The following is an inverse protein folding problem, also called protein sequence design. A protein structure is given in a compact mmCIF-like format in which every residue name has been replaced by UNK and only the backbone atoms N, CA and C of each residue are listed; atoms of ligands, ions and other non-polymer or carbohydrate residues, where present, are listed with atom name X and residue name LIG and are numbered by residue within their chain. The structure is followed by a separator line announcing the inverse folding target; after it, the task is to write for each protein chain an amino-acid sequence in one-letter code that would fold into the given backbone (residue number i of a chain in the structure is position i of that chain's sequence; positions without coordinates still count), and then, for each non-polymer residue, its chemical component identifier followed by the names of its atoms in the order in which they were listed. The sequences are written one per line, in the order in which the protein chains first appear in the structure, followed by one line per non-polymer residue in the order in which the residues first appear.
data_IF_419354635183
#
_entry.id   IF_419354635183
#
_cell.length_a   1.000
_cell.length_b   1.000
_cell.length_c   1.000
_cell.angle_alpha   90.00
_cell.angle_beta   90.00
_cell.angle_gamma   90.00
#
_symmetry.space_group_name_H-M   'P 1'
#
loop_
_entity.id
_entity.type
_entity.pdbx_description
1 polymer ?
#
# COMPACT_ATOMS: atom_id res chain seq x y z
N UNK A 1 -2.23 -25.07 -6.54
CA UNK A 1 -0.91 -24.66 -7.30
C UNK A 1 -0.39 -23.66 -6.01
N UNK A 2 0.98 -23.93 -6.12
CA UNK A 2 2.41 -22.97 -5.74
C UNK A 2 2.27 -21.78 -5.95
N UNK A 3 2.42 -20.49 -4.70
CA UNK A 3 2.23 -19.20 -4.81
C UNK A 3 3.65 -18.91 -3.65
N UNK A 4 4.38 -17.68 -4.01
CA UNK A 4 5.43 -16.87 -3.70
C UNK A 4 5.44 -15.91 -3.53
N UNK A 5 5.79 -15.45 -2.30
CA UNK A 5 5.69 -13.78 -1.92
C UNK A 5 7.30 -13.42 -2.11
N UNK A 6 7.71 -12.17 -2.90
CA UNK A 6 9.07 -12.05 -2.79
C UNK A 6 8.97 -10.68 -2.57
N UNK A 7 9.00 -10.34 -1.30
CA UNK A 7 8.85 -8.68 -0.49
C UNK A 7 10.14 -8.07 0.02
N UNK A 8 10.44 -6.88 -0.07
CA UNK A 8 11.22 -6.15 0.60
C UNK A 8 11.81 -6.70 1.51
N UNK A 9 12.97 -6.11 2.17
CA UNK A 9 12.93 -6.45 3.74
C UNK A 9 13.09 -7.83 4.13
N UNK A 10 12.52 -8.58 3.43
CA UNK A 10 12.80 -10.10 3.64
C UNK A 10 13.92 -10.58 3.56
N UNK A 11 14.30 -11.92 3.82
CA UNK A 11 15.99 -12.47 3.52
C UNK A 11 15.68 -13.10 2.46
N UNK A 12 16.95 -12.11 1.06
CA UNK A 12 16.94 -13.17 0.17
C UNK A 12 17.23 -14.23 -0.03
N UNK A 13 17.76 -15.14 0.79
CA UNK A 13 18.38 -16.17 0.05
C UNK A 13 17.48 -17.24 0.63
N UNK A 14 16.79 -16.90 1.59
CA UNK A 14 15.24 -17.98 2.08
C UNK A 14 14.03 -17.89 0.50
N UNK A 15 13.57 -16.64 0.12
CA UNK A 15 13.25 -16.71 -1.23
C UNK A 15 13.66 -17.30 -2.52
N UNK A 16 15.25 -17.22 -2.58
CA UNK A 16 15.71 -17.73 -3.58
C UNK A 16 15.51 -19.16 -3.45
N UNK A 17 15.79 -19.42 -2.04
CA UNK A 17 15.40 -21.64 -2.67
C UNK A 17 14.07 -21.88 -2.54
N UNK A 18 13.19 -21.02 -1.93
CA UNK A 18 11.67 -21.00 -2.29
C UNK A 18 11.40 -21.16 -4.36
N UNK A 19 12.11 -20.02 -4.50
CA UNK A 19 11.73 -19.95 -6.31
C UNK A 19 12.82 -21.36 -6.66
N UNK A 20 13.35 -22.25 -6.42
CA UNK A 20 13.42 -23.47 -6.77
C UNK A 20 12.81 -24.70 -7.17
N UNK A 21 11.81 -24.28 -5.98
CA UNK A 21 10.15 -25.25 -6.48
C UNK A 21 9.33 -24.72 -7.36
N UNK A 22 9.85 -23.76 -8.09
CA UNK A 22 8.85 -23.16 -9.81
C UNK A 22 7.58 -23.19 -9.31
N UNK A 23 7.25 -22.43 -8.63
CA UNK A 23 6.24 -21.82 -8.26
C UNK A 23 5.34 -20.96 -9.45
N UNK A 24 3.93 -21.36 -9.65
CA UNK A 24 3.08 -20.92 -11.28
C UNK A 24 2.62 -19.83 -10.61
N UNK A 25 2.68 -19.39 -9.92
CA UNK A 25 2.32 -17.76 -9.05
C UNK A 25 3.77 -16.84 -8.54
N UNK A 26 4.06 -15.58 -8.65
CA UNK A 26 5.12 -15.46 -7.93
C UNK A 26 4.46 -13.99 -7.40
N UNK A 27 3.96 -13.40 -6.28
CA UNK A 27 3.56 -11.91 -6.18
C UNK A 27 4.94 -11.09 -5.33
N UNK A 28 5.03 -9.97 -5.77
CA UNK A 28 6.08 -9.00 -5.03
C UNK A 28 6.28 -7.81 -5.31
N UNK A 29 6.79 -7.23 -4.98
CA UNK A 29 7.09 -5.06 -5.53
C UNK A 29 8.12 -5.46 -6.66
N UNK A 30 7.95 -4.50 -7.51
CA UNK A 30 8.84 -4.58 -8.37
C UNK A 30 10.26 -4.44 -8.52
N UNK A 31 10.28 -3.62 -7.22
CA UNK A 31 11.91 -3.75 -6.92
C UNK A 31 13.08 -4.88 -6.89
N UNK A 32 12.19 -6.01 -6.02
CA UNK A 32 12.62 -7.23 -5.47
C UNK A 32 12.20 -8.43 -6.18
N UNK A 33 11.26 -8.18 -7.29
CA UNK A 33 11.45 -8.64 -8.57
C UNK A 33 12.20 -8.46 -9.04
N UNK A 34 12.78 -7.07 -9.99
CA UNK A 34 14.16 -6.47 -10.48
C UNK A 34 15.45 -7.09 -10.26
N UNK A 35 15.34 -6.84 -8.42
CA UNK A 35 16.68 -7.23 -7.87
C UNK A 35 16.90 -9.07 -8.05
N UNK A 36 16.34 -9.87 -7.94
CA UNK A 36 16.23 -11.35 -8.38
C UNK A 36 16.25 -11.78 -9.68
N UNK A 37 15.66 -11.19 -10.74
CA UNK A 37 15.65 -10.96 -12.01
C UNK A 37 17.23 -10.47 -12.82
N UNK A 38 17.81 -10.01 -12.15
CA UNK A 38 19.18 -8.85 -12.59
C UNK A 38 20.11 -10.17 -11.92
N UNK A 39 19.75 -10.88 -10.48
CA UNK A 39 20.78 -11.81 -9.81
C UNK A 39 20.83 -13.55 -10.75
N UNK A 40 19.44 -13.34 -11.94
CA UNK A 40 19.71 -14.36 -12.49
C UNK A 40 18.71 -15.41 -11.52
N UNK A 41 17.94 -15.35 -10.42
CA UNK A 41 17.12 -16.27 -9.93
C UNK A 41 15.52 -16.38 -10.01
N UNK A 42 15.17 -15.10 -10.46
CA UNK A 42 13.98 -15.26 -10.88
C UNK A 42 13.74 -15.38 -12.82
N UNK A 43 13.16 -16.18 -13.34
CA UNK A 43 13.29 -16.13 -14.94
C UNK A 43 11.82 -15.53 -15.05
N UNK A 44 12.06 -14.55 -16.05
CA UNK A 44 10.88 -13.94 -16.62
C UNK A 44 10.13 -14.41 -18.04
N UNK A 45 10.98 -15.12 -18.69
CA UNK A 45 10.58 -15.30 -20.50
C UNK A 45 9.63 -16.71 -19.82
N UNK A 46 9.04 -16.61 -19.10
CA UNK A 46 7.93 -17.82 -19.54
C UNK A 46 6.86 -17.72 -18.80
N UNK A 47 7.23 -15.95 -18.22
CA UNK A 47 5.70 -15.47 -17.84
C UNK A 47 4.26 -14.81 -18.71
N UNK A 48 3.55 -15.83 -18.73
CA UNK A 48 2.34 -16.24 -19.80
C UNK A 48 0.98 -14.44 -19.32
N UNK A 49 0.90 -14.26 -17.67
CA UNK A 49 0.30 -13.34 -16.93
C UNK A 49 0.77 -12.21 -16.05
N UNK A 50 0.83 -11.11 -16.60
CA UNK A 50 1.33 -10.36 -15.39
C UNK A 50 0.39 -9.32 -14.90
N UNK A 51 0.09 -9.23 -13.82
CA UNK A 51 -0.91 -8.47 -12.97
C UNK A 51 -0.58 -7.40 -12.20
N UNK A 52 -1.14 -6.01 -12.75
CA UNK A 52 -0.38 -5.00 -11.95
C UNK A 52 -1.65 -4.57 -10.76
N UNK A 53 -1.32 -4.81 -9.68
CA UNK A 53 -2.45 -4.50 -8.26
C UNK A 53 -2.01 -3.32 -7.55
N UNK A 54 -3.10 -2.38 -7.49
CA UNK A 54 -2.98 -1.06 -7.04
C UNK A 54 -2.22 -0.13 -8.24
N UNK A 55 -2.67 -0.49 -9.46
CA UNK A 55 -1.54 -0.10 -10.49
C UNK A 55 -1.47 1.65 -11.01
N UNK A 56 -2.41 2.35 -10.12
CA UNK A 56 -2.21 3.97 -10.01
C UNK A 56 -1.13 3.99 -9.39
N UNK A 57 -0.74 3.49 -8.38
CA UNK A 57 0.69 3.86 -7.06
C UNK A 57 2.10 2.94 -8.23
N UNK A 58 1.98 2.43 -8.68
CA UNK A 58 2.68 1.65 -9.38
C UNK A 58 3.26 2.21 -11.05
N UNK A 59 2.34 2.79 -11.12
CA UNK A 59 2.92 3.72 -12.27
C UNK A 59 2.51 5.08 -12.06
N UNK A 60 3.60 5.66 -10.40
CA UNK A 60 3.49 6.78 -9.86
C UNK A 60 4.95 7.11 -10.58
N UNK A 61 5.73 8.31 -10.87
CA UNK A 61 7.19 8.45 -11.13
C UNK A 61 7.40 8.18 -10.00
N UNK A 62 7.67 7.61 -8.96
CA UNK A 62 8.72 7.38 -8.20
C UNK A 62 8.64 5.32 -8.02
N UNK A 63 7.73 4.69 -8.85
CA UNK A 63 7.59 3.40 -8.47
C UNK A 63 7.38 3.14 -10.43
N UNK A 64 7.44 4.10 -11.03
CA UNK A 64 7.37 3.77 -12.59
C UNK A 64 8.14 3.06 -13.36
N UNK A 65 10.03 3.72 -12.71
CA UNK A 65 10.99 2.87 -13.57
C UNK A 65 11.54 1.92 -13.66
N UNK A 66 11.04 1.46 -11.67
CA UNK A 66 10.83 -0.10 -11.78
C UNK A 66 10.59 -1.25 -12.43
N UNK A 67 9.06 -0.30 -12.20
CA UNK A 67 8.01 -1.19 -13.27
C UNK A 67 8.16 -1.21 -14.68
N UNK A 68 8.37 -0.54 -15.13
CA UNK A 68 8.93 -0.27 -16.66
C UNK A 68 9.71 -1.12 -16.76
N UNK A 69 11.04 -1.29 -15.84
CA UNK A 69 12.25 -1.96 -16.43
C UNK A 69 11.69 -3.72 -15.91
N UNK A 70 10.98 -3.83 -15.01
CA UNK A 70 10.38 -5.27 -14.91
C UNK A 70 9.56 -5.36 -16.31
N UNK A 71 8.47 -4.96 -16.88
CA UNK A 71 7.51 -5.09 -17.83
C UNK A 71 8.25 -5.48 -19.02
N UNK A 72 9.44 -4.69 -19.52
CA UNK A 72 10.41 -4.98 -20.55
C UNK A 72 11.64 -6.31 -20.47
N UNK A 73 11.21 -6.70 -19.35
CA UNK A 73 12.08 -7.93 -18.73
C UNK A 73 11.02 -9.30 -19.32
N UNK A 74 9.58 -8.96 -19.47
CA UNK A 74 8.58 -10.21 -19.82
C UNK A 74 8.29 -10.47 -21.31
N UNK A 75 7.82 -11.45 -21.62
CA UNK A 75 7.46 -11.64 -22.99
C UNK A 75 6.51 -10.70 -23.72
N UNK A 76 6.65 -10.44 -24.91
CA UNK A 76 5.93 -9.91 -25.86
C UNK A 76 4.40 -9.88 -25.89
N UNK A 77 4.46 -11.43 -25.46
CA UNK A 77 3.12 -12.03 -26.20
C UNK A 77 2.86 -12.65 -24.31
N UNK A 78 1.77 -11.51 -24.05
CA UNK A 78 1.04 -12.14 -22.52
C UNK A 78 0.21 -11.87 -22.33
N UNK A 79 -0.56 -11.93 -21.63
CA UNK A 79 -2.04 -11.42 -20.89
C UNK A 79 -1.66 -10.32 -19.88
N UNK A 80 -1.97 -9.10 -19.75
CA UNK A 80 -1.61 -8.08 -18.69
C UNK A 80 -3.40 -7.92 -18.20
N UNK A 81 -3.37 -8.03 -16.43
CA UNK A 81 -4.23 -7.20 -15.99
C UNK A 81 -4.21 -6.03 -15.22
N UNK A 82 -4.48 -5.02 -15.10
CA UNK A 82 -4.37 -3.63 -14.52
C UNK A 82 -5.72 -3.71 -13.28
N UNK A 83 -5.38 -3.77 -12.06
CA UNK A 83 -6.60 -3.78 -11.07
C UNK A 83 -5.85 -2.24 -10.04
N UNK A 84 -7.13 -1.11 -9.95
CA UNK A 84 -6.86 0.37 -9.59
C UNK A 84 -8.24 0.83 -9.36
N UNK A 85 -7.71 1.74 -8.08
CA UNK A 85 -9.25 2.19 -7.62
C UNK A 85 -9.11 3.52 -8.47
N UNK A 86 -8.67 3.95 -8.74
CA UNK A 86 -8.45 5.45 -9.78
C UNK A 86 -8.12 5.01 -11.30
N UNK A 87 -8.76 6.14 -11.87
CA UNK A 87 -8.69 6.43 -13.21
C UNK A 87 -7.45 7.42 -13.07
N UNK A 88 -6.55 6.98 -13.54
CA UNK A 88 -5.33 7.92 -13.45
C UNK A 88 -4.55 7.69 -15.50
N UNK A 89 -3.95 9.23 -15.73
CA UNK A 89 -3.31 9.03 -16.88
C UNK A 89 -2.40 8.62 -16.92
N UNK A 90 -1.55 8.09 -15.82
CA UNK A 90 -0.63 6.88 -15.67
C UNK A 90 -1.22 5.46 -16.45
N UNK A 91 -2.52 5.23 -16.46
CA UNK A 91 -3.06 3.71 -17.30
C UNK A 91 -2.59 3.88 -18.69
N UNK A 92 -2.92 4.93 -19.12
CA UNK A 92 -2.40 5.11 -20.82
C UNK A 92 -0.84 4.94 -21.24
N UNK A 93 0.33 5.12 -19.93
CA UNK A 93 1.35 4.53 -20.09
C UNK A 93 1.76 3.06 -20.55
N UNK A 94 0.71 2.24 -20.02
CA UNK A 94 0.74 0.88 -19.88
C UNK A 94 0.28 0.47 -21.68
N UNK A 95 -0.55 1.10 -21.83
CA UNK A 95 -0.98 1.03 -23.48
C UNK A 95 0.77 0.74 -24.21
N UNK A 96 1.48 1.81 -23.74
CA UNK A 96 2.68 1.78 -24.61
C UNK A 96 3.86 0.33 -24.20
N UNK A 97 3.56 0.09 -23.39
CA UNK A 97 3.90 -1.25 -22.94
C UNK A 97 2.93 -2.49 -23.55
N UNK A 98 1.83 -2.74 -23.44
CA UNK A 98 1.61 -3.65 -23.88
C UNK A 98 1.14 -3.77 -25.44
N UNK A 99 1.58 -2.95 -25.96
CA UNK A 99 1.37 -2.90 -28.19
C UNK A 99 0.20 -3.09 -27.71
N UNK A 100 -1.15 -3.38 -27.26
CA UNK A 100 -2.73 -3.87 -27.31
C UNK A 100 -3.16 -2.35 -26.54
N UNK A 101 -4.58 -1.89 -27.05
CA UNK A 101 -5.91 -1.75 -26.52
C UNK A 101 -6.31 -2.16 -25.74
N UNK A 102 -6.91 -2.06 -24.01
CA UNK A 102 -7.03 -2.13 -22.94
C UNK A 102 -8.83 -2.27 -23.30
N UNK A 103 -9.49 -3.58 -22.80
CA UNK A 103 -10.38 -3.52 -22.30
C UNK A 103 -10.40 -3.15 -20.98
N UNK A 104 -11.58 -1.71 -20.92
CA UNK A 104 -11.89 -1.12 -19.34
C UNK A 104 -13.34 -2.00 -19.03
N UNK A 105 -12.90 -1.95 -17.87
CA UNK A 105 -14.09 -3.08 -16.90
C UNK A 105 -14.45 -2.60 -15.57
N UNK A 106 -15.82 -1.54 -16.04
CA UNK A 106 -15.56 -0.15 -14.48
C UNK A 106 -16.44 -1.37 -13.61
N UNK A 107 -16.55 -1.76 -12.54
CA UNK A 107 -17.23 -2.18 -11.58
C UNK A 107 -17.81 -1.28 -10.53
N UNK A 108 -17.61 -0.27 -10.37
CA UNK A 108 -18.65 0.52 -9.81
C UNK A 108 -19.57 1.45 -10.09
N UNK A 109 -20.78 1.60 -9.17
CA UNK A 109 -21.69 1.59 -9.71
C UNK A 109 -21.97 3.34 -9.37
N UNK A 110 -20.96 4.28 -10.35
CA UNK A 110 -20.65 5.57 -10.10
C UNK A 110 -20.16 5.23 -8.63
N UNK A 111 -19.64 7.50 -8.51
CA UNK A 111 -19.06 8.13 -7.53
C UNK A 111 -20.06 7.75 -5.73
N UNK A 112 -20.70 6.96 -6.05
CA UNK A 112 -21.71 6.63 -4.09
C UNK A 112 -20.42 6.39 -3.58
N UNK A 113 -20.14 7.32 -2.35
CA UNK A 113 -19.83 7.26 -1.38
C UNK A 113 -20.59 6.04 -0.59
N UNK A 114 -20.16 5.09 -0.12
CA UNK A 114 -20.57 3.92 0.52
C UNK A 114 -21.61 4.51 1.94
N UNK A 115 -23.03 3.74 1.55
CA UNK A 115 -23.97 4.06 2.18
C UNK A 115 -23.56 3.76 4.28
N UNK A 116 -23.08 3.21 4.26
CA UNK A 116 -22.22 3.16 5.48
C UNK A 116 -21.52 3.54 6.55
N UNK A 117 -20.74 4.69 5.43
CA UNK A 117 -19.86 5.73 5.66
C UNK A 117 -20.57 7.56 5.81
N UNK A 118 -20.07 7.98 7.33
CA UNK A 118 -20.63 9.13 6.86
C UNK A 118 -19.71 10.25 6.48
N UNK A 119 -19.76 11.03 6.14
CA UNK A 119 -18.59 12.27 5.93
C UNK A 119 -18.88 13.82 6.16
N UNK A 120 -17.90 13.91 6.90
CA UNK A 120 -17.53 15.23 7.25
C UNK A 120 -16.45 16.00 7.16
N UNK A 121 -16.15 17.30 7.19
CA UNK A 121 -15.24 18.05 7.56
C UNK A 121 -15.23 18.99 8.50
N UNK A 122 -13.77 19.30 9.23
CA UNK A 122 -13.65 20.55 9.87
C UNK A 122 -12.99 21.84 9.71
N UNK A 123 -13.14 22.58 9.59
CA UNK A 123 -12.00 24.26 9.53
C UNK A 123 -11.22 24.35 10.59
N UNK A 124 -10.14 23.83 10.41
CA UNK A 124 -9.38 24.72 11.94
C UNK A 124 -8.22 25.26 11.54
N UNK A 125 -7.79 26.24 12.22
CA UNK A 125 -5.98 26.37 11.98
C UNK A 125 -5.58 25.50 12.23
N UNK A 126 -4.23 24.98 11.52
CA UNK A 126 -3.23 23.86 11.85
C UNK A 126 -2.56 24.20 13.48
N UNK A 127 -2.58 25.11 13.87
CA UNK A 127 -1.68 25.06 15.53
C UNK A 127 -2.72 24.54 16.39
N UNK A 128 -4.50 24.30 15.76
CA UNK A 128 -5.58 23.65 16.45
C UNK A 128 -6.17 22.40 16.50
N UNK A 129 -5.12 21.69 15.72
CA UNK A 129 -5.50 20.23 14.91
C UNK A 129 -5.89 19.32 16.04
N UNK A 130 -4.42 18.91 17.02
CA UNK A 130 -4.68 18.60 17.69
C UNK A 130 -5.63 18.44 19.15
N UNK A 131 -6.09 19.77 19.36
CA UNK A 131 -7.03 19.96 20.25
C UNK A 131 -8.23 19.65 19.39
N UNK A 132 -8.82 20.03 18.39
CA UNK A 132 -9.68 19.22 17.55
C UNK A 132 -10.34 17.83 16.98
N UNK A 133 -8.96 17.10 16.97
CA UNK A 133 -9.37 15.60 16.82
C UNK A 133 -9.33 15.11 18.45
N UNK A 134 -8.75 15.48 19.02
CA UNK A 134 -9.08 15.23 20.66
C UNK A 134 -10.73 15.55 21.17
N UNK A 135 -11.23 16.33 20.76
CA UNK A 135 -12.50 17.01 20.54
C UNK A 135 -13.20 16.61 20.11
N UNK A 136 -13.14 16.22 19.13
CA UNK A 136 -14.07 15.24 17.90
C UNK A 136 -14.30 13.70 18.78
N UNK A 137 -12.76 13.19 18.92
CA UNK A 137 -12.94 12.06 19.22
C UNK A 137 -13.34 11.13 20.79
N UNK A 138 -13.73 12.36 21.35
CA UNK A 138 -14.58 12.58 22.66
C UNK A 138 -16.07 12.70 22.15
N UNK A 139 -16.49 13.71 21.35
CA UNK A 139 -17.35 13.92 21.47
C UNK A 139 -18.33 13.29 20.65
N UNK A 140 -17.61 12.07 19.50
CA UNK A 140 -18.27 11.35 18.67
C UNK A 140 -18.52 10.01 19.62
N UNK A 141 -18.09 10.05 20.76
CA UNK A 141 -17.64 8.55 21.58
C UNK A 141 -17.23 7.49 20.84
N UNK A 142 -16.29 7.63 20.10
CA UNK A 142 -15.36 6.90 18.98
C UNK A 142 -14.53 6.36 19.97
N UNK A 143 -14.67 4.61 20.03
CA UNK A 143 -14.11 3.89 20.53
C UNK A 143 -12.72 3.95 19.79
N UNK A 144 -12.70 3.95 18.98
CA UNK A 144 -11.61 4.01 18.07
C UNK A 144 -11.75 4.81 17.27
N UNK A 145 -10.27 5.47 16.68
CA UNK A 145 -9.87 6.26 15.66
C UNK A 145 -8.44 5.74 14.87
N UNK A 146 -8.84 5.92 13.66
CA UNK A 146 -7.41 5.66 12.48
C UNK A 146 -7.05 7.24 11.84
N UNK A 147 -5.93 7.62 12.30
CA UNK A 147 -5.73 9.15 11.84
C UNK A 147 -4.70 9.11 10.95
N UNK A 148 -5.09 9.28 9.80
CA UNK A 148 -3.17 9.48 8.61
C UNK A 148 -3.48 11.13 8.69
N UNK A 149 -2.24 10.84 8.82
CA UNK A 149 -1.28 11.91 8.82
C UNK A 149 0.42 12.27 7.22
N UNK A 150 -0.44 13.20 6.47
CA UNK A 150 0.95 13.32 5.21
C UNK A 150 2.48 13.46 6.19
N UNK A 151 3.17 13.39 7.11
CA UNK A 151 4.47 13.11 7.12
C UNK A 151 4.72 12.37 8.80
N UNK A 152 5.57 11.51 8.61
CA UNK A 152 6.16 11.26 9.90
C UNK A 152 6.29 11.63 11.21
N UNK A 153 7.06 13.12 10.74
CA UNK A 153 7.49 14.09 12.02
C UNK A 153 6.22 14.60 12.32
N UNK A 154 5.10 14.83 11.94
CA UNK A 154 4.00 15.65 12.24
C UNK A 154 2.97 14.50 13.20
N UNK A 155 2.98 13.19 12.30
CA UNK A 155 2.40 12.12 13.24
C UNK A 155 3.42 12.00 14.54
N UNK A 156 4.57 12.78 14.30
CA UNK A 156 4.83 11.59 16.09
C UNK A 156 4.65 13.15 16.88
N UNK A 157 4.75 14.14 16.45
CA UNK A 157 4.44 15.47 17.11
C UNK A 157 2.62 15.66 17.30
N UNK A 158 1.81 14.87 16.78
CA UNK A 158 0.84 14.82 17.15
C UNK A 158 0.52 13.88 17.92
N UNK A 159 1.59 12.30 18.00
CA UNK A 159 1.12 11.29 18.95
C UNK A 159 1.66 12.18 20.24
N UNK A 160 3.09 12.63 20.64
CA UNK A 160 3.21 13.06 21.62
C UNK A 160 2.20 14.13 22.46
N UNK A 161 1.78 14.87 21.60
CA UNK A 161 0.22 15.85 22.19
C UNK A 161 -0.47 14.91 22.77
N UNK A 162 -1.27 14.04 21.84
CA UNK A 162 -1.96 13.08 22.57
C UNK A 162 -1.80 12.19 23.65
N UNK A 163 -0.86 12.25 24.12
CA UNK A 163 0.32 11.36 25.05
C UNK A 163 0.21 12.10 26.21
N UNK A 164 1.04 13.34 26.21
CA UNK A 164 0.59 14.40 27.46
C UNK A 164 -0.50 15.02 27.79
N UNK A 165 -1.68 14.79 27.03
CA UNK A 165 -3.19 14.60 27.54
C UNK A 165 -4.01 13.41 27.67
N UNK A 166 -2.77 12.25 28.25
CA UNK A 166 -3.39 11.68 28.60
C UNK A 166 -4.05 10.29 27.75
N UNK A 167 -4.38 10.73 26.45
CA UNK A 167 -4.53 9.89 25.62
C UNK A 167 -3.79 8.84 25.01
N UNK A 168 -4.19 7.56 25.36
CA UNK A 168 -3.13 6.50 24.78
C UNK A 168 -3.69 6.57 23.25
N UNK A 169 -2.50 6.29 22.50
CA UNK A 169 -2.39 6.36 21.11
C UNK A 169 -1.03 5.46 20.26
N UNK A 170 -1.23 5.16 19.26
CA UNK A 170 0.08 4.54 18.73
C UNK A 170 0.51 4.63 17.77
N UNK A 171 1.37 4.54 17.20
CA UNK A 171 1.97 5.39 16.13
C UNK A 171 2.35 4.06 14.95
N UNK A 172 2.12 4.20 13.84
CA UNK A 172 2.40 3.21 12.32
C UNK A 172 3.30 3.81 11.50
N UNK A 173 5.03 4.00 11.95
CA UNK A 173 5.68 4.54 10.90
C UNK A 173 6.05 3.30 10.46
N UNK A 174 6.60 3.82 9.16
CA UNK A 174 7.83 3.36 8.28
C UNK A 174 9.15 2.57 8.78
N UNK A 175 9.03 3.64 9.76
CA UNK A 175 10.71 3.35 10.12
C UNK A 175 10.31 2.18 11.18
N UNK A 176 9.32 1.85 12.15
CA UNK A 176 8.60 1.31 13.26
C UNK A 176 9.57 -0.35 12.48
N UNK A 177 10.53 -1.29 13.61
CA UNK A 177 10.01 -2.37 13.40
C UNK A 177 8.72 -2.99 12.93
N UNK A 178 8.63 -4.33 12.47
CA UNK A 178 7.67 -5.02 12.23
C UNK A 178 7.48 -5.98 13.27
N UNK A 179 7.44 -6.00 14.24
CA UNK A 179 7.16 -6.44 15.81
C UNK A 179 6.55 -4.97 16.76
N UNK A 180 6.97 -4.18 16.46
CA UNK A 180 6.20 -2.55 16.85
C UNK A 180 5.27 -2.78 16.52
N UNK A 181 4.91 -2.59 14.64
CA UNK A 181 3.84 -2.48 13.94
C UNK A 181 2.70 -3.36 14.41
N UNK A 182 3.42 -4.83 14.36
CA UNK A 182 2.31 -5.71 15.14
C UNK A 182 1.48 -5.21 15.97
N UNK A 183 2.18 -5.05 16.97
CA UNK A 183 1.93 -4.93 18.59
C UNK A 183 0.50 -3.60 18.22
N UNK A 184 1.21 -2.43 17.98
CA UNK A 184 0.06 -1.14 17.69
C UNK A 184 -1.06 -1.84 16.71
N UNK A 185 -1.09 -2.53 15.56
CA UNK A 185 -2.13 -2.92 15.30
C UNK A 185 -2.70 -3.99 16.39
N UNK A 186 -2.52 -4.41 16.96
CA UNK A 186 -3.11 -5.71 18.10
C UNK A 186 -3.60 -5.14 18.99
N UNK A 187 -3.04 -4.03 19.53
CA UNK A 187 -3.52 -3.29 20.85
C UNK A 187 -4.82 -2.10 20.70
N UNK A 188 -4.59 -1.77 19.13
CA UNK A 188 -5.51 -1.12 18.38
C UNK A 188 -6.87 -1.89 18.22
N UNK A 189 -6.43 -3.07 17.78
CA UNK A 189 -7.89 -4.21 17.63
C UNK A 189 -8.44 -4.89 19.00
N UNK A 190 -8.21 -4.70 19.72
CA UNK A 190 -8.72 -4.75 20.83
C UNK A 190 -9.16 -3.78 22.11
N UNK A 191 -9.49 -2.81 21.38
CA UNK A 191 -9.68 -1.73 21.76
C UNK A 191 -9.10 -1.39 23.08
N UNK A 192 -7.53 -1.09 23.26
CA UNK A 192 -6.55 -0.96 24.41
C UNK A 192 -5.93 0.48 24.34
N UNK A 193 -5.81 0.55 22.75
CA UNK A 193 -5.85 1.98 22.41
C UNK A 193 -6.68 2.71 21.25
N UNK A 194 -7.45 3.85 22.02
CA UNK A 194 -8.25 4.36 21.04
C UNK A 194 -7.72 5.38 19.34
N UNK A 195 -6.79 5.87 19.23
CA UNK A 195 -6.07 6.66 18.57
C UNK A 195 -4.59 5.51 17.50
N UNK A 196 -5.24 5.47 16.31
CA UNK A 196 -3.61 4.87 16.29
C UNK A 196 -3.27 5.86 14.74
N UNK A 197 -2.13 6.28 14.81
CA UNK A 197 -1.49 7.24 13.82
C UNK A 197 -0.59 6.92 12.90
N UNK A 198 -0.98 6.88 11.22
CA UNK A 198 -0.46 6.12 10.13
C UNK A 198 0.09 7.68 9.41
#
# INVERSE_FOLDING_TARGET
IRVQVLAGGANVKRQVEKLKEKPAIVVGTPGRLLELSKLRKLKLHQVEMLVLDEADYLLDPEQLSNTRELVKKLPSERQVLCFSATKNKNLEEVNKWINMLPTFVEVSEGNSVHSNVTHGYIECPTRKRDEVLRKLAFSENANQALVFVNSIANAALLGEKLAYHQVPVALLSSDAHQTERKKAIELFKKGQIPFLLS
#
